data_IF_492608000190
#
_entry.id   IF_492608000190
#
_cell.length_a   1.000
_cell.length_b   1.000
_cell.length_c   1.000
_cell.angle_alpha   90.00
_cell.angle_beta   90.00
_cell.angle_gamma   90.00
#
_symmetry.space_group_name_H-M   'P 1'
#
loop_
_entity.id
_entity.type
_entity.pdbx_description
1 polymer ?
#
# COMPACT_ATOMS: atom_id res chain seq x y z
N UNK A 1 -30.21 13.16 -19.63
CA UNK A 1 -28.86 14.61 -19.68
C UNK A 1 -29.52 15.92 -19.46
N UNK A 2 -29.47 16.51 -18.72
CA UNK A 2 -29.87 17.78 -18.52
C UNK A 2 -28.89 18.90 -19.41
N UNK A 3 -29.01 19.48 -19.80
CA UNK A 3 -28.32 20.45 -20.57
C UNK A 3 -27.33 21.48 -19.41
N UNK A 4 -26.20 21.51 -19.53
CA UNK A 4 -25.12 22.15 -18.75
C UNK A 4 -25.19 23.50 -18.56
N UNK A 5 -26.13 24.29 -19.09
CA UNK A 5 -26.69 25.77 -19.19
C UNK A 5 -27.77 26.15 -17.62
N UNK A 6 -28.17 24.92 -17.95
CA UNK A 6 -29.39 24.82 -16.73
C UNK A 6 -29.26 24.75 -15.45
N UNK A 7 -27.80 23.65 -15.10
CA UNK A 7 -27.32 23.49 -14.15
C UNK A 7 -26.61 25.20 -13.21
N UNK A 8 -25.88 25.76 -13.92
CA UNK A 8 -25.46 27.39 -13.98
C UNK A 8 -26.60 28.04 -13.46
N UNK A 9 -27.49 28.28 -14.51
CA UNK A 9 -28.68 28.98 -14.26
C UNK A 9 -29.46 28.70 -12.51
N UNK A 10 -30.08 27.53 -12.53
CA UNK A 10 -30.35 27.16 -11.34
C UNK A 10 -29.31 27.39 -9.92
N UNK A 11 -28.01 27.39 -9.72
CA UNK A 11 -26.89 28.10 -9.02
C UNK A 11 -26.84 28.91 -8.86
N UNK A 12 -27.75 29.87 -9.70
CA UNK A 12 -27.78 31.92 -9.34
C UNK A 12 -28.59 32.25 -9.36
N UNK A 13 -30.24 31.41 -8.90
CA UNK A 13 -30.84 32.20 -8.37
C UNK A 13 -30.65 32.51 -7.09
N UNK A 14 -30.67 33.77 -6.41
CA UNK A 14 -30.68 34.36 -4.81
C UNK A 14 -31.98 33.52 -4.75
N UNK A 15 -31.98 33.07 -3.13
CA UNK A 15 -32.95 32.69 -2.24
C UNK A 15 -33.39 33.86 -2.05
N UNK A 16 -34.30 34.42 -2.70
CA UNK A 16 -35.24 35.44 -2.28
C UNK A 16 -36.20 35.29 -0.69
N UNK A 17 -35.81 35.76 0.19
CA UNK A 17 -36.43 35.79 1.21
C UNK A 17 -38.00 35.95 0.69
N UNK A 18 -38.69 34.79 1.68
CA UNK A 18 -40.21 34.75 0.92
C UNK A 18 -41.17 35.77 1.64
N UNK A 19 -41.64 36.83 0.94
CA UNK A 19 -42.65 37.42 1.51
C UNK A 19 -43.74 36.64 0.94
N UNK A 20 -44.77 36.39 1.97
CA UNK A 20 -46.65 35.90 1.15
C UNK A 20 -46.90 37.14 0.78
N UNK A 21 -47.34 36.88 -0.46
CA UNK A 21 -48.94 36.76 -0.80
C UNK A 21 -49.35 37.16 -2.27
N UNK A 22 -50.14 36.59 -2.65
CA UNK A 22 -51.55 36.61 -3.52
C UNK A 22 -50.79 36.47 -4.64
N UNK A 23 -52.04 35.62 -6.31
CA UNK A 23 -52.72 35.72 -6.72
C UNK A 23 -52.94 36.40 -8.48
N UNK A 24 -53.08 35.16 -9.18
CA UNK A 24 -53.74 35.29 -10.45
C UNK A 24 -52.77 35.19 -11.82
N UNK A 25 -53.14 34.14 -11.77
CA UNK A 25 -53.72 33.38 -13.85
C UNK A 25 -52.74 34.56 -14.99
N UNK A 26 -52.11 33.71 -15.48
CA UNK A 26 -52.50 34.06 -17.33
C UNK A 26 -51.57 32.69 -17.94
N UNK A 27 -53.02 32.40 -18.99
CA UNK A 27 -52.63 31.18 -19.89
C UNK A 27 -50.86 31.73 -21.07
N UNK A 28 -50.68 30.49 -21.17
CA UNK A 28 -50.28 30.22 -22.45
C UNK A 28 -49.44 30.92 -24.16
N UNK A 29 -48.52 30.61 -23.91
CA UNK A 29 -47.37 31.23 -24.78
C UNK A 29 -46.46 30.35 -25.51
N UNK A 30 -46.93 30.01 -26.64
CA UNK A 30 -46.22 29.10 -27.80
C UNK A 30 -44.94 29.88 -28.01
N UNK A 31 -43.91 30.11 -27.90
CA UNK A 31 -42.25 30.36 -28.00
C UNK A 31 -41.01 29.84 -28.27
N UNK A 32 -40.86 29.76 -29.97
CA UNK A 32 -39.42 29.64 -30.86
C UNK A 32 -38.32 28.92 -30.13
N UNK A 33 -38.23 28.00 -30.54
CA UNK A 33 -36.68 27.44 -30.23
C UNK A 33 -35.52 28.45 -30.70
N UNK A 34 -34.42 28.94 -30.35
CA UNK A 34 -33.62 29.66 -30.98
C UNK A 34 -32.53 28.88 -31.51
N UNK A 35 -32.12 29.15 -32.63
CA UNK A 35 -30.95 28.75 -33.60
C UNK A 35 -29.74 28.44 -33.01
N UNK A 36 -29.22 27.51 -33.01
CA UNK A 36 -27.63 26.43 -32.94
C UNK A 36 -26.88 27.74 -32.74
N UNK A 37 -26.77 28.55 -31.40
CA UNK A 37 -25.55 29.06 -31.62
C UNK A 37 -23.71 28.45 -31.20
N UNK A 38 -23.41 28.67 -33.24
CA UNK A 38 -22.04 28.55 -32.83
C UNK A 38 -21.01 29.15 -32.15
N UNK A 39 -20.38 27.99 -31.36
CA UNK A 39 -19.14 27.88 -30.31
C UNK A 39 -18.09 28.52 -31.37
N UNK A 40 -18.27 30.13 -31.22
CA UNK A 40 -17.31 30.95 -31.02
C UNK A 40 -15.83 30.74 -30.24
N UNK A 41 -14.99 30.43 -30.48
CA UNK A 41 -13.81 30.18 -30.16
C UNK A 41 -13.34 31.60 -29.64
N UNK A 42 -13.25 31.88 -28.25
CA UNK A 42 -13.01 32.58 -27.70
C UNK A 42 -11.62 32.89 -27.44
N UNK A 43 -10.35 33.87 -27.96
CA UNK A 43 -9.17 33.82 -28.09
C UNK A 43 -8.70 33.85 -26.47
N UNK A 44 -7.67 33.42 -26.13
CA UNK A 44 -6.73 33.33 -24.73
C UNK A 44 -6.99 34.68 -24.17
N UNK A 45 -7.69 34.99 -23.46
CA UNK A 45 -7.62 36.27 -22.64
C UNK A 45 -6.31 36.54 -21.91
N UNK A 46 -5.57 37.82 -21.40
CA UNK A 46 -4.90 37.89 -21.06
C UNK A 46 -4.88 38.00 -19.27
N UNK A 47 -3.95 37.43 -18.77
CA UNK A 47 -4.12 37.09 -16.98
C UNK A 47 -4.52 38.36 -16.56
N UNK A 48 -4.45 39.28 -16.84
CA UNK A 48 -5.16 40.74 -15.91
C UNK A 48 -6.47 40.75 -16.11
N UNK A 49 -7.33 39.49 -17.13
CA UNK A 49 -8.44 39.60 -17.26
C UNK A 49 -9.16 38.47 -16.13
N UNK A 50 -8.44 37.57 -15.82
CA UNK A 50 -8.89 36.43 -14.94
C UNK A 50 -7.85 37.03 -13.24
N UNK A 51 -7.69 38.21 -13.25
CA UNK A 51 -7.52 38.33 -12.14
C UNK A 51 -8.20 39.67 -11.77
N UNK A 52 -8.59 40.30 -12.56
CA UNK A 52 -9.39 41.70 -12.55
C UNK A 52 -10.93 40.95 -12.29
N UNK A 53 -11.52 39.44 -12.74
CA UNK A 53 -12.28 38.79 -12.76
C UNK A 53 -12.61 38.21 -11.17
N UNK A 54 -11.56 37.79 -10.80
CA UNK A 54 -11.56 37.15 -9.43
C UNK A 54 -11.90 38.45 -8.03
N UNK A 55 -11.23 39.61 -8.57
CA UNK A 55 -10.85 40.71 -7.59
C UNK A 55 -12.72 41.19 -7.33
N UNK A 56 -13.20 41.38 -8.40
CA UNK A 56 -14.76 41.56 -8.65
C UNK A 56 -15.32 40.84 -7.78
N UNK A 57 -14.95 39.40 -8.10
CA UNK A 57 -15.84 38.83 -7.03
C UNK A 57 -15.85 38.41 -5.65
N UNK A 58 -14.14 38.47 -4.92
CA UNK A 58 -14.29 39.29 -3.63
C UNK A 58 -14.40 40.59 -3.10
N UNK A 59 -14.83 41.54 -4.21
CA UNK A 59 -15.21 42.87 -3.85
C UNK A 59 -16.98 43.20 -3.96
N UNK A 60 -17.50 41.76 -4.22
CA UNK A 60 -18.92 41.74 -3.65
C UNK A 60 -19.71 42.45 -4.97
N UNK A 61 -18.85 42.51 -6.12
CA UNK A 61 -19.59 43.33 -7.36
C UNK A 61 -20.68 42.66 -7.66
N UNK A 62 -21.92 43.04 -7.74
CA UNK A 62 -23.09 42.86 -8.53
C UNK A 62 -22.94 42.40 -9.75
N UNK A 63 -23.52 40.62 -9.78
CA UNK A 63 -23.57 39.75 -11.22
C UNK A 63 -21.70 39.46 -11.55
N UNK A 64 -20.76 40.27 -10.56
CA UNK A 64 -19.16 39.48 -10.86
C UNK A 64 -19.28 38.18 -10.32
N UNK A 65 -19.90 37.13 -9.62
CA UNK A 65 -19.98 35.57 -9.60
C UNK A 65 -20.43 34.95 -10.45
N UNK A 66 -21.44 35.27 -11.41
CA UNK A 66 -22.11 34.77 -12.01
C UNK A 66 -21.65 35.11 -13.29
N UNK A 67 -21.18 35.95 -14.30
CA UNK A 67 -19.97 35.95 -15.11
C UNK A 67 -18.53 35.04 -14.57
N UNK A 68 -18.53 35.20 -13.29
CA UNK A 68 -17.23 33.97 -13.01
C UNK A 68 -17.49 32.49 -13.22
N UNK A 69 -18.84 31.85 -12.89
CA UNK A 69 -18.88 31.30 -12.88
C UNK A 69 -19.12 30.47 -14.65
N UNK A 70 -20.00 31.29 -15.06
CA UNK A 70 -19.88 31.30 -16.61
C UNK A 70 -18.37 30.61 -17.16
N UNK A 71 -17.68 32.02 -16.89
CA UNK A 71 -16.51 31.61 -17.84
C UNK A 71 -15.47 30.06 -17.18
N UNK A 72 -15.49 30.25 -15.54
CA UNK A 72 -14.28 28.88 -15.93
C UNK A 72 -15.66 27.70 -15.30
N UNK A 73 -16.96 27.90 -15.59
CA UNK A 73 -17.62 26.27 -15.11
C UNK A 73 -17.42 25.18 -16.11
N UNK A 74 -16.93 25.57 -17.82
CA UNK A 74 -16.63 24.45 -18.21
C UNK A 74 -15.35 23.78 -17.85
N UNK A 75 -14.53 24.71 -17.07
CA UNK A 75 -12.96 23.96 -17.07
C UNK A 75 -13.18 23.44 -15.77
N UNK A 76 -13.89 23.44 -14.49
CA UNK A 76 -14.07 22.82 -13.46
C UNK A 76 -14.96 21.89 -13.88
N UNK A 77 -15.83 21.44 -14.77
CA UNK A 77 -16.49 20.45 -15.03
C UNK A 77 -15.41 19.66 -15.77
N UNK A 78 -14.84 19.57 -16.75
CA UNK A 78 -13.93 19.14 -17.28
C UNK A 78 -12.75 18.28 -16.02
N UNK A 79 -12.37 19.21 -15.10
CA UNK A 79 -11.49 18.66 -14.12
C UNK A 79 -12.43 17.75 -13.18
N UNK A 80 -13.75 17.82 -12.84
CA UNK A 80 -14.27 16.97 -12.23
C UNK A 80 -14.52 15.78 -12.87
N UNK A 81 -14.49 16.02 -14.02
CA UNK A 81 -14.83 14.79 -14.70
C UNK A 81 -13.73 13.76 -14.83
N UNK A 82 -12.16 14.62 -15.02
CA UNK A 82 -11.21 13.81 -14.89
C UNK A 82 -10.85 13.44 -14.11
N UNK A 83 -11.18 13.47 -12.60
CA UNK A 83 -10.91 12.88 -11.74
C UNK A 83 -12.12 12.41 -11.02
N UNK A 84 -13.16 12.36 -11.08
CA UNK A 84 -14.57 11.57 -10.79
C UNK A 84 -15.23 10.78 -11.38
N UNK A 85 -15.28 11.06 -12.71
CA UNK A 85 -15.52 10.10 -13.86
C UNK A 85 -16.98 10.81 -14.37
N UNK A 86 -17.75 10.20 -15.09
CA UNK A 86 -19.08 11.39 -15.61
C UNK A 86 -20.44 10.36 -15.14
N UNK A 87 -21.35 11.41 -15.27
CA UNK A 87 -22.91 11.30 -14.51
C UNK A 87 -23.20 11.67 -13.32
N UNK A 88 -24.04 11.26 -12.44
CA UNK A 88 -24.59 11.60 -11.27
C UNK A 88 -23.74 11.81 -10.07
N UNK A 89 -22.52 11.61 -10.13
CA UNK A 89 -21.54 11.75 -9.14
C UNK A 89 -20.76 13.15 -9.06
N UNK A 90 -20.92 13.34 -10.53
CA UNK A 90 -19.52 14.48 -11.26
C UNK A 90 -20.47 15.58 -11.30
N UNK A 91 -22.02 15.41 -11.44
CA UNK A 91 -22.53 16.68 -10.96
C UNK A 91 -22.69 16.60 -9.42
N UNK A 92 -22.79 15.92 -8.81
CA UNK A 92 -22.70 16.22 -7.22
C UNK A 92 -20.97 16.77 -6.94
N UNK A 93 -20.18 16.06 -7.52
CA UNK A 93 -19.13 16.75 -6.87
C UNK A 93 -18.67 18.04 -7.59
N UNK A 94 -19.06 18.67 -8.54
CA UNK A 94 -19.32 20.01 -9.57
C UNK A 94 -19.92 21.21 -8.27
N UNK A 95 -21.50 20.80 -8.27
CA UNK A 95 -22.39 21.50 -7.12
C UNK A 95 -21.16 21.12 -5.99
N UNK A 96 -20.79 20.39 -5.11
CA UNK A 96 -19.77 20.51 -3.68
C UNK A 96 -18.56 21.72 -4.07
N UNK A 97 -17.83 21.74 -5.68
CA UNK A 97 -16.51 21.90 -5.20
C UNK A 97 -17.61 24.17 -5.44
N UNK A 98 -18.56 24.22 -6.42
CA UNK A 98 -19.21 25.63 -6.21
C UNK A 98 -19.58 26.64 -4.95
N UNK A 99 -20.48 25.35 -4.69
CA UNK A 99 -20.76 25.66 -3.14
C UNK A 99 -19.19 26.00 -2.14
N UNK A 100 -18.19 25.66 -2.50
CA UNK A 100 -17.23 25.00 -1.55
C UNK A 100 -16.11 26.62 -2.03
N UNK A 101 -16.53 26.79 -3.13
CA UNK A 101 -15.80 28.14 -4.02
C UNK A 101 -16.63 29.35 -3.29
N UNK A 102 -18.03 29.21 -3.04
CA UNK A 102 -19.23 29.79 -2.41
C UNK A 102 -18.48 30.48 -0.83
N UNK A 103 -18.33 29.55 -0.18
CA UNK A 103 -18.32 29.19 1.31
C UNK A 103 -17.14 30.49 1.66
N UNK A 104 -17.48 30.79 3.16
CA UNK A 104 -16.75 31.91 3.71
C UNK A 104 -16.40 33.20 2.91
N UNK A 105 -17.46 33.63 2.32
CA UNK A 105 -17.05 34.64 1.07
C UNK A 105 -15.83 34.36 0.28
N UNK A 106 -15.78 33.60 -0.20
CA UNK A 106 -14.88 32.96 -0.93
C UNK A 106 -13.37 32.85 -0.66
N UNK A 107 -13.58 32.65 0.35
CA UNK A 107 -12.17 32.70 0.59
C UNK A 107 -11.33 31.31 0.31
N UNK A 108 -11.60 30.63 -0.58
CA UNK A 108 -10.76 29.79 -1.36
C UNK A 108 -10.32 30.42 -2.24
N UNK A 109 -11.10 32.09 -3.38
CA UNK A 109 -10.44 32.44 -4.20
C UNK A 109 -9.40 33.64 -3.77
N UNK A 110 -9.32 33.62 -2.29
CA UNK A 110 -8.28 35.16 -1.78
C UNK A 110 -6.81 34.58 -2.31
N UNK A 111 -6.50 33.23 -2.60
CA UNK A 111 -5.28 32.54 -2.63
C UNK A 111 -4.81 33.05 -3.85
N UNK A 112 -5.67 33.46 -4.82
CA UNK A 112 -5.57 34.04 -6.46
C UNK A 112 -4.51 34.63 -6.54
N UNK A 113 -3.28 35.01 -6.99
CA UNK A 113 -2.75 36.21 -7.02
C UNK A 113 -2.56 36.78 -8.50
N UNK A 114 -3.12 36.37 -8.91
CA UNK A 114 -2.84 36.42 -10.69
C UNK A 114 -1.81 36.26 -11.48
N UNK A 115 -0.40 35.28 -11.17
CA UNK A 115 0.39 34.70 -11.47
C UNK A 115 0.49 33.47 -12.23
N UNK A 116 -0.36 32.40 -11.66
CA UNK A 116 -0.84 31.29 -12.67
C UNK A 116 -2.14 31.90 -13.27
N UNK A 117 -2.65 30.77 -14.36
CA UNK A 117 -3.96 30.61 -15.21
C UNK A 117 -4.74 30.19 -13.78
N UNK A 118 -5.71 31.10 -13.91
CA UNK A 118 -7.18 30.85 -13.26
C UNK A 118 -7.32 29.52 -13.13
N UNK A 119 -7.51 28.44 -14.28
CA UNK A 119 -7.62 26.91 -14.52
C UNK A 119 -6.44 26.40 -13.92
N UNK A 120 -5.64 26.67 -13.78
CA UNK A 120 -4.31 25.61 -12.83
C UNK A 120 -4.42 25.82 -11.42
N UNK A 121 -5.35 27.50 -11.11
CA UNK A 121 -5.61 27.27 -9.98
C UNK A 121 -6.65 26.65 -9.25
N UNK A 122 -8.09 26.90 -10.12
CA UNK A 122 -8.67 26.04 -10.01
C UNK A 122 -8.80 24.42 -10.06
N UNK A 123 -7.84 23.86 -10.36
CA UNK A 123 -7.70 22.41 -10.91
C UNK A 123 -6.59 22.02 -9.59
N UNK A 124 -6.24 22.60 -8.84
CA UNK A 124 -5.69 22.88 -7.48
C UNK A 124 -6.56 23.03 -6.22
N UNK A 125 -7.34 23.74 -6.70
CA UNK A 125 -8.65 23.90 -5.62
C UNK A 125 -9.69 22.65 -5.36
N UNK A 126 -9.62 22.70 -6.85
CA UNK A 126 -11.28 21.16 -6.91
C UNK A 126 -10.72 20.36 -6.40
N UNK A 127 -8.97 19.80 -7.09
CA UNK A 127 -8.20 18.56 -6.67
C UNK A 127 -8.59 18.69 -4.80
N UNK A 128 -8.16 19.58 -4.22
CA UNK A 128 -8.27 20.06 -2.24
C UNK A 128 -10.15 19.71 -2.31
N UNK A 129 -10.44 20.57 -2.31
CA UNK A 129 -12.12 20.14 -2.16
C UNK A 129 -12.69 18.38 -2.58
N UNK A 130 -12.21 18.39 -3.45
CA UNK A 130 -12.74 16.65 -3.80
C UNK A 130 -11.59 15.99 -2.66
N UNK A 131 -10.87 15.83 -2.42
CA UNK A 131 -10.05 14.99 -1.72
C UNK A 131 -10.35 15.39 0.03
N UNK A 132 -10.99 16.92 0.38
CA UNK A 132 -11.34 16.54 1.60
C UNK A 132 -12.57 15.97 1.36
N UNK A 133 -13.37 16.24 0.76
CA UNK A 133 -14.99 15.07 0.62
C UNK A 133 -14.80 13.86 1.14
N UNK A 134 -13.77 13.43 -0.13
CA UNK A 134 -13.47 11.83 -0.11
C UNK A 134 -13.00 11.70 1.59
N UNK A 135 -12.12 12.18 2.20
CA UNK A 135 -11.35 12.34 3.26
C UNK A 135 -13.16 11.45 4.22
N UNK A 136 -13.87 12.50 4.38
CA UNK A 136 -14.99 12.14 4.63
C UNK A 136 -16.05 11.54 4.81
N UNK A 137 -15.71 10.35 3.35
CA UNK A 137 -16.47 10.03 3.30
C UNK A 137 -15.97 8.38 3.72
N UNK A 138 -15.24 8.01 3.76
CA UNK A 138 -14.21 7.15 4.45
C UNK A 138 -14.22 6.93 5.95
N UNK A 139 -15.29 7.73 6.78
CA UNK A 139 -15.95 7.13 8.04
C UNK A 139 -17.31 6.58 7.67
N UNK A 140 -18.46 7.41 6.28
CA UNK A 140 -19.50 6.58 6.10
C UNK A 140 -19.50 5.67 5.49
N UNK A 141 -18.75 5.53 4.07
CA UNK A 141 -18.83 4.47 3.14
C UNK A 141 -17.63 4.00 2.66
N UNK A 142 -16.62 3.14 3.70
CA UNK A 142 -15.42 3.05 3.19
C UNK A 142 -15.06 2.31 2.25
N UNK A 143 -16.26 1.79 1.61
CA UNK A 143 -16.12 0.49 0.36
C UNK A 143 -15.70 1.42 -0.98
N UNK A 144 -17.42 2.28 -0.81
CA UNK A 144 -17.08 3.40 -1.71
C UNK A 144 -15.98 4.36 -1.92
N UNK A 145 -15.35 4.99 -0.76
CA UNK A 145 -14.84 5.84 -1.11
C UNK A 145 -13.57 5.61 -1.28
N UNK A 146 -13.01 4.21 -1.18
CA UNK A 146 -11.84 3.06 -1.63
C UNK A 146 -11.88 3.33 -3.23
N UNK A 147 -13.28 2.42 -3.63
CA UNK A 147 -12.93 2.66 -4.95
C UNK A 147 -12.81 4.24 -5.81
N UNK A 148 -13.21 5.57 -5.20
CA UNK A 148 -13.41 6.67 -5.96
C UNK A 148 -11.91 7.07 -5.05
N UNK A 149 -11.38 6.80 -4.58
CA UNK A 149 -9.80 7.48 -3.76
C UNK A 149 -9.04 6.34 -4.94
N UNK A 150 -8.79 4.78 -5.20
CA UNK A 150 -8.20 4.15 -6.22
C UNK A 150 -8.43 5.37 -7.54
N UNK A 151 -9.53 5.43 -8.05
CA UNK A 151 -9.32 6.01 -9.29
C UNK A 151 -8.69 7.74 -9.06
N UNK A 152 -8.79 8.36 -8.07
CA UNK A 152 -8.25 9.90 -7.83
C UNK A 152 -6.65 10.12 -7.44
N UNK A 153 -6.18 8.67 -6.97
CA UNK A 153 -5.15 9.31 -6.67
C UNK A 153 -4.03 8.17 -7.43
N UNK A 154 -4.75 6.92 -8.03
CA UNK A 154 -4.15 6.03 -8.42
C UNK A 154 -2.72 6.59 -9.43
N UNK A 155 -2.72 7.79 -10.66
CA UNK A 155 -2.18 8.08 -11.43
C UNK A 155 -0.77 8.96 -10.26
N UNK A 156 -1.00 9.53 -9.55
CA UNK A 156 -0.06 10.63 -8.13
C UNK A 156 0.36 9.24 -7.51
N UNK A 157 -0.03 8.46 -7.23
CA UNK A 157 0.74 6.81 -6.30
C UNK A 157 1.51 6.52 -7.24
N UNK A 158 1.14 6.05 -8.84
CA UNK A 158 2.13 5.13 -9.24
C UNK A 158 3.39 6.29 -9.14
N UNK A 159 3.39 7.48 -10.56
CA UNK A 159 4.14 8.45 -10.04
C UNK A 159 4.63 8.80 -9.29
N UNK A 160 4.25 8.45 -8.04
CA UNK A 160 5.54 8.69 -6.85
C UNK A 160 6.39 7.37 -6.56
N UNK A 161 5.89 6.19 -6.92
CA UNK A 161 6.63 4.65 -6.53
C UNK A 161 7.47 5.13 -7.62
N UNK A 162 7.40 5.16 -9.20
CA UNK A 162 8.45 5.22 -10.12
C UNK A 162 9.50 6.41 -9.85
N UNK A 163 8.87 7.40 -8.75
CA UNK A 163 9.74 8.31 -8.27
C UNK A 163 11.09 7.84 -7.48
N UNK A 164 10.55 7.15 -6.60
CA UNK A 164 11.32 6.53 -5.50
C UNK A 164 11.42 5.03 -5.56
N UNK A 165 11.53 4.33 -6.33
CA UNK A 165 11.98 3.12 -5.97
C UNK A 165 13.30 3.25 -7.46
N UNK A 166 14.14 2.46 -7.62
CA UNK A 166 15.16 2.28 -8.58
C UNK A 166 14.30 1.89 -9.45
N UNK A 167 14.77 2.44 -10.71
CA UNK A 167 14.50 2.10 -12.66
C UNK A 167 14.67 0.51 -12.78
N UNK A 168 15.78 0.22 -12.08
CA UNK A 168 15.66 -1.33 -11.70
C UNK A 168 14.86 -1.73 -11.92
N UNK A 169 13.43 -2.25 -11.03
CA UNK A 169 12.08 -2.84 -10.91
C UNK A 169 11.56 -3.23 -11.60
N UNK A 170 11.67 -2.72 -12.75
CA UNK A 170 11.06 -2.83 -14.26
C UNK A 170 9.56 -2.26 -13.83
N UNK A 171 8.29 -2.75 -14.95
CA UNK A 171 7.43 -2.04 -14.54
C UNK A 171 6.39 -2.91 -14.10
N UNK A 172 6.50 -4.33 -13.68
CA UNK A 172 5.63 -5.45 -12.88
C UNK A 172 6.04 -5.08 -11.70
N UNK A 173 7.44 -4.94 -10.48
CA UNK A 173 7.76 -4.51 -9.99
C UNK A 173 7.16 -3.02 -9.43
N UNK A 174 6.95 -2.75 -9.96
CA UNK A 174 6.45 -1.09 -9.52
C UNK A 174 5.36 -0.89 -9.39
N UNK A 175 4.17 -2.01 -10.47
CA UNK A 175 2.77 -2.38 -10.00
C UNK A 175 2.92 -3.23 -8.61
N UNK A 176 3.78 -4.34 -8.27
CA UNK A 176 3.80 -5.05 -7.00
C UNK A 176 3.99 -3.71 -5.84
N UNK A 177 4.45 -3.23 -6.01
CA UNK A 177 5.13 -2.02 -5.26
C UNK A 177 3.63 -0.95 -5.09
N UNK A 178 2.91 -0.75 -5.96
CA UNK A 178 1.01 -0.12 -5.84
C UNK A 178 0.42 -0.90 -5.15
N UNK A 179 0.38 -1.79 -5.41
CA UNK A 179 -0.68 -2.73 -4.87
C UNK A 179 -0.37 -3.17 -3.28
N UNK A 180 0.90 -3.32 -2.79
CA UNK A 180 1.32 -3.38 -1.79
C UNK A 180 1.47 -1.83 -0.67
N UNK A 181 1.27 -0.94 -1.49
CA UNK A 181 1.33 0.65 -1.08
C UNK A 181 -1.10 0.33 -0.86
N UNK A 182 -1.62 0.05 -1.90
CA UNK A 182 -2.93 -0.14 -1.35
C UNK A 182 -3.41 -1.10 -0.24
N UNK A 183 -2.93 -2.31 -0.33
CA UNK A 183 -2.97 -2.89 0.73
C UNK A 183 -2.47 -2.49 2.48
N UNK A 184 -1.12 -1.74 2.42
CA UNK A 184 -1.32 -0.69 3.64
C UNK A 184 -2.23 0.15 3.84
N UNK A 185 -2.50 0.33 2.84
CA UNK A 185 -4.01 2.05 3.18
C UNK A 185 -5.45 1.60 3.63
N UNK A 186 -4.97 0.13 2.57
CA UNK A 186 -6.44 -0.45 3.34
C UNK A 186 -6.53 -1.23 4.91
N UNK A 187 -5.20 -1.78 5.42
CA UNK A 187 -4.70 -2.56 6.37
C UNK A 187 -5.61 -1.71 8.12
N UNK A 188 -6.69 -2.29 8.85
CA UNK A 188 -6.81 -2.51 9.57
C UNK A 188 -8.22 -1.12 9.08
N UNK A 189 -9.21 -1.20 8.57
CA UNK A 189 -9.77 -0.63 8.27
C UNK A 189 -9.87 0.77 7.94
N UNK A 190 -9.12 0.55 7.05
CA UNK A 190 -8.27 2.18 6.60
C UNK A 190 -7.45 3.40 7.67
N UNK A 191 -6.77 2.79 8.68
CA UNK A 191 -6.63 3.19 9.78
C UNK A 191 -5.82 4.78 9.40
N UNK A 192 -5.04 4.31 8.40
CA UNK A 192 -3.88 5.35 8.22
C UNK A 192 -5.10 6.20 7.24
N UNK A 193 -5.88 6.36 6.56
CA UNK A 193 -6.34 7.03 5.94
C UNK A 193 -7.31 8.21 6.98
N UNK A 194 -8.16 7.31 7.86
CA UNK A 194 -9.24 7.84 8.94
C UNK A 194 -8.17 8.63 9.85
N UNK A 195 -6.88 8.51 10.03
CA UNK A 195 -6.73 9.36 11.26
C UNK A 195 -5.95 10.94 10.75
N UNK A 196 -6.69 11.09 9.31
CA UNK A 196 -6.42 12.57 8.82
C UNK A 196 -7.38 13.33 9.80
N UNK A 197 -6.30 14.39 10.46
CA UNK A 197 -7.55 15.10 11.19
C UNK A 197 -7.57 16.39 11.21
N UNK A 198 -7.67 16.78 9.55
CA UNK A 198 -8.59 17.99 8.76
C UNK A 198 -7.43 18.93 9.10
N UNK A 199 -6.26 18.93 9.81
CA UNK A 199 -4.84 19.97 9.31
C UNK A 199 -4.07 20.08 7.93
N UNK A 200 -4.41 20.84 7.28
CA UNK A 200 -3.40 20.84 5.85
C UNK A 200 -4.48 20.01 4.90
N UNK A 201 -3.98 20.40 3.40
CA UNK A 201 -4.44 19.49 2.59
C UNK A 201 -4.20 18.00 2.88
N UNK A 202 -5.86 16.96 2.52
CA UNK A 202 -5.61 15.63 2.57
C UNK A 202 -4.38 14.78 1.29
N UNK A 203 -4.80 15.71 0.23
CA UNK A 203 -3.48 14.97 -0.89
C UNK A 203 -2.07 14.97 -0.18
N UNK A 204 -1.67 15.90 0.22
CA UNK A 204 -0.56 16.20 1.43
C UNK A 204 0.01 15.30 1.54
N UNK A 205 -1.27 15.09 2.95
CA UNK A 205 -1.26 13.91 3.58
C UNK A 205 -1.11 12.52 3.23
N UNK A 206 -1.97 12.06 2.44
CA UNK A 206 -1.97 10.62 1.74
C UNK A 206 -0.28 10.54 0.97
N UNK A 207 -0.36 11.52 0.44
CA UNK A 207 1.35 11.31 -0.24
C UNK A 207 2.48 11.43 0.77
N UNK A 208 2.41 12.03 1.69
CA UNK A 208 3.72 11.27 3.31
C UNK A 208 2.63 10.27 3.93
N UNK A 209 1.74 9.97 3.66
CA UNK A 209 1.66 8.21 4.52
C UNK A 209 2.15 6.87 2.93
N UNK A 210 1.91 7.34 1.95
CA UNK A 210 2.83 6.84 1.01
C UNK A 210 4.37 6.73 0.80
N UNK A 211 4.99 7.97 0.76
CA UNK A 211 6.21 8.22 1.21
C UNK A 211 6.93 7.51 2.39
N UNK A 212 5.90 7.39 3.31
CA UNK A 212 6.37 6.37 4.42
C UNK A 212 6.72 4.88 4.51
N UNK A 213 5.29 4.72 3.52
CA UNK A 213 4.88 3.02 3.36
C UNK A 213 6.41 2.54 2.08
N UNK A 214 6.32 3.22 1.33
CA UNK A 214 7.58 3.39 0.20
C UNK A 214 8.97 3.23 1.09
N UNK A 215 9.14 4.09 1.95
CA UNK A 215 10.42 4.16 2.32
C UNK A 215 10.89 2.91 3.50
N UNK A 216 9.54 2.29 3.84
CA UNK A 216 9.71 1.29 4.76
C UNK A 216 9.57 -0.01 3.65
N UNK A 217 8.79 -0.02 2.68
CA UNK A 217 9.13 -1.20 1.44
C UNK A 217 10.82 -1.36 1.46
N UNK A 218 11.33 0.09 0.95
CA UNK A 218 12.52 0.17 0.56
C UNK A 218 13.53 -0.43 1.83
N UNK A 219 13.23 -0.65 2.76
CA UNK A 219 14.13 -0.97 4.11
C UNK A 219 13.76 -2.12 4.57
N UNK A 220 12.83 -2.34 4.26
CA UNK A 220 12.81 -4.23 3.91
C UNK A 220 13.29 -4.62 3.16
N UNK A 221 13.45 -4.37 1.75
CA UNK A 221 14.55 -4.86 0.78
C UNK A 221 15.91 -4.48 1.15
N UNK A 222 16.41 -3.22 1.29
CA UNK A 222 17.71 -2.89 1.93
C UNK A 222 17.53 -1.96 2.60
N UNK A 223 17.49 -3.41 3.94
CA UNK A 223 18.09 -2.67 5.41
C UNK A 223 18.86 -1.52 5.70
N UNK A 224 18.24 -0.68 6.42
CA UNK A 224 19.25 0.41 6.41
C UNK A 224 20.97 0.08 6.84
N UNK A 225 21.57 0.36 5.87
CA UNK A 225 23.13 0.23 5.94
C UNK A 225 23.90 1.10 6.35
N UNK A 226 23.85 0.77 7.96
CA UNK A 226 25.04 1.92 9.28
C UNK A 226 26.10 1.50 9.17
N UNK A 227 26.98 2.30 8.68
CA UNK A 227 28.72 2.64 8.89
C UNK A 227 29.00 1.83 10.09
N UNK A 228 29.38 0.93 10.36
CA UNK A 228 29.58 0.07 12.06
C UNK A 228 30.86 1.59 12.25
N UNK A 229 30.99 1.88 13.41
CA UNK A 229 31.56 3.04 14.36
C UNK A 229 32.59 3.00 14.44
N UNK A 230 32.93 1.55 14.33
CA UNK A 230 34.52 1.31 14.14
C UNK A 230 35.33 1.37 13.02
N UNK A 231 34.54 1.27 11.82
CA UNK A 231 34.80 1.45 10.59
C UNK A 231 34.48 3.49 9.94
N UNK A 232 33.48 3.76 10.91
CA UNK A 232 33.21 5.37 10.20
C UNK A 232 34.49 6.36 10.89
N UNK A 233 35.26 5.49 11.72
CA UNK A 233 36.59 5.96 12.44
C UNK A 233 37.76 6.04 11.67
N UNK A 234 37.91 4.81 11.05
CA UNK A 234 38.80 4.82 9.71
C UNK A 234 39.42 5.18 8.95
N UNK A 235 40.19 5.35 8.46
CA UNK A 235 40.53 6.15 6.87
C UNK A 235 39.47 5.86 5.99
N UNK A 236 39.28 6.97 5.12
CA UNK A 236 38.42 7.00 3.91
C UNK A 236 38.35 6.19 2.98
N UNK A 237 39.81 5.42 2.71
CA UNK A 237 40.29 3.90 2.01
C UNK A 237 39.34 3.06 2.52
N UNK A 238 39.58 2.58 4.03
CA UNK A 238 38.58 1.28 4.63
C UNK A 238 37.82 1.47 4.90
N UNK A 239 36.68 2.71 4.75
CA UNK A 239 35.33 3.24 4.29
C UNK A 239 34.89 2.54 3.18
N UNK A 240 35.62 2.99 1.75
CA UNK A 240 35.28 2.58 0.74
C UNK A 240 35.33 1.17 0.20
N UNK A 241 36.74 0.59 1.19
CA UNK A 241 36.88 -1.09 1.00
C UNK A 241 35.71 -1.94 1.46
N UNK A 242 35.06 -1.37 2.93
CA UNK A 242 34.26 -1.84 3.57
C UNK A 242 33.10 -1.89 2.49
N UNK A 243 32.56 -0.61 2.75
CA UNK A 243 31.57 -0.24 1.37
C UNK A 243 31.29 -1.41 0.37
N UNK A 244 32.27 -1.45 -0.33
CA UNK A 244 32.74 -2.45 -1.54
C UNK A 244 32.29 -3.80 -1.29
N UNK A 245 33.21 -4.22 -0.55
CA UNK A 245 32.83 -5.58 -0.22
C UNK A 245 31.73 -6.15 0.49
N UNK A 246 31.59 -5.32 1.78
CA UNK A 246 30.46 -5.94 2.63
C UNK A 246 28.99 -5.06 1.67
N UNK A 247 29.06 -4.01 1.24
CA UNK A 247 27.90 -3.50 1.47
C UNK A 247 27.17 -4.19 -0.76
N UNK A 248 28.10 -3.59 -1.29
CA UNK A 248 28.03 -3.95 -2.63
C UNK A 248 28.56 -5.48 -3.56
N UNK A 249 29.52 -6.14 -2.48
CA UNK A 249 29.02 -7.51 -2.49
C UNK A 249 30.37 -8.02 -3.63
N UNK A 250 31.19 -6.63 -3.87
CA UNK A 250 32.73 -6.73 -4.49
C UNK A 250 34.10 -8.31 -3.96
N UNK A 251 34.03 -9.02 -4.60
CA UNK A 251 34.87 -9.58 -4.10
C UNK A 251 36.55 -9.52 -3.55
N UNK A 252 36.87 -10.20 -2.20
CA UNK A 252 38.23 -9.68 -2.00
C UNK A 252 39.60 -9.53 -2.72
N UNK A 253 39.47 -9.32 -3.81
CA UNK A 253 40.63 -9.12 -5.11
C UNK A 253 40.76 -7.83 -5.34
N UNK A 254 42.20 -7.72 -5.31
CA UNK A 254 43.04 -6.19 -5.34
C UNK A 254 42.61 -5.36 -6.42
N UNK A 255 42.61 -6.01 -7.77
CA UNK A 255 41.97 -5.88 -9.21
C UNK A 255 40.90 -5.58 -9.42
N UNK A 256 39.94 -6.28 -8.63
CA UNK A 256 38.61 -5.85 -9.37
C UNK A 256 38.19 -4.61 -7.81
N UNK A 257 39.07 -5.07 -6.85
CA UNK A 257 38.85 -3.62 -5.80
C UNK A 257 39.17 -2.14 -6.58
N UNK A 258 40.34 -2.23 -7.06
CA UNK A 258 40.91 -0.99 -7.52
C UNK A 258 40.34 -0.88 -8.75
N UNK A 259 39.72 -1.56 -9.47
CA UNK A 259 38.22 -0.96 -10.07
C UNK A 259 36.88 -0.46 -10.02
N UNK A 260 36.87 -1.05 -8.66
CA UNK A 260 35.32 -1.17 -8.44
C UNK A 260 35.28 0.65 -7.35
N UNK A 261 36.48 1.00 -6.95
CA UNK A 261 37.40 2.26 -6.06
C UNK A 261 37.50 3.12 -6.74
N UNK A 262 37.65 3.31 -8.41
CA UNK A 262 38.31 4.53 -9.03
C UNK A 262 37.16 5.57 -9.03
N UNK A 263 37.97 6.32 -8.81
CA UNK A 263 37.23 7.84 -9.37
C UNK A 263 35.94 8.11 -7.59
N UNK A 264 36.05 7.26 -6.49
CA UNK A 264 35.11 7.18 -5.49
C UNK A 264 35.84 8.25 -4.45
N UNK A 265 37.63 8.04 -4.32
CA UNK A 265 38.60 8.55 -3.76
C UNK A 265 39.30 9.81 -4.64
N UNK A 266 39.81 10.81 -3.70
CA UNK A 266 40.48 12.01 -4.13
C UNK A 266 41.73 11.55 -4.64
N UNK A 267 42.60 10.20 -4.53
CA UNK A 267 43.00 9.88 -5.21
C UNK A 267 42.55 8.00 -5.49
N UNK A 268 43.32 7.74 -7.01
CA UNK A 268 43.19 6.08 -6.86
C UNK A 268 44.40 5.46 -6.42
N UNK A 269 43.55 4.10 -5.12
CA UNK A 269 44.51 3.65 -4.58
C UNK A 269 45.25 2.38 -5.12
N UNK A 270 46.76 2.50 -4.24
CA UNK A 270 47.22 1.69 -5.40
C UNK A 270 47.34 -0.04 -4.93
N UNK A 271 47.56 -0.75 -5.70
CA UNK A 271 47.34 -2.54 -5.26
C UNK A 271 47.95 -2.54 -3.59
N UNK A 272 48.91 -1.99 -3.40
CA UNK A 272 49.22 -1.77 -2.01
C UNK A 272 48.77 -1.57 -0.97
N UNK A 273 48.18 0.03 -1.06
CA UNK A 273 47.26 0.48 -0.33
C UNK A 273 46.22 -0.32 -0.17
N UNK A 274 45.23 -1.43 -0.75
CA UNK A 274 44.33 -1.74 -0.65
C UNK A 274 44.75 -2.63 0.00
N UNK A 275 45.77 -3.59 0.03
CA UNK A 275 46.34 -4.41 0.51
C UNK A 275 46.84 -4.65 1.99
N UNK A 276 46.93 -3.29 2.06
CA UNK A 276 47.12 -2.89 3.65
C UNK A 276 45.94 -2.74 4.07
N UNK A 277 44.65 -1.75 3.46
CA UNK A 277 43.70 -1.45 4.43
C UNK A 277 42.71 -2.44 4.27
N UNK A 278 42.68 -3.80 3.45
CA UNK A 278 42.07 -5.10 3.78
C UNK A 278 42.86 -5.87 5.07
N UNK A 279 43.86 -6.05 5.24
CA UNK A 279 44.26 -6.75 6.45
C UNK A 279 44.01 -5.89 7.55
N UNK A 280 44.16 -4.33 7.69
CA UNK A 280 43.50 -3.37 8.60
C UNK A 280 42.32 -3.87 9.10
N UNK A 281 41.25 -3.42 7.92
CA UNK A 281 39.75 -4.19 8.48
C UNK A 281 39.78 -5.48 8.96
N UNK A 282 40.48 -6.73 8.43
CA UNK A 282 40.11 -8.02 8.66
C UNK A 282 40.22 -7.70 10.36
N UNK A 283 41.24 -7.24 10.67
CA UNK A 283 41.40 -6.75 12.48
C UNK A 283 40.38 -6.65 12.94
N UNK A 284 39.42 -5.34 12.57
CA UNK A 284 38.58 -4.63 12.97
C UNK A 284 37.09 -5.46 12.72
N UNK A 285 36.98 -6.00 11.49
CA UNK A 285 35.33 -6.71 11.24
C UNK A 285 35.89 -7.78 10.23
N UNK A 286 34.86 -9.02 10.04
CA UNK A 286 34.64 -9.72 9.24
C UNK A 286 34.23 -8.92 7.98
N UNK A 287 35.17 -9.33 7.02
CA UNK A 287 34.42 -9.25 5.87
C UNK A 287 34.01 -9.83 4.94
N UNK A 288 33.30 -10.59 5.66
CA UNK A 288 31.91 -11.59 4.87
C UNK A 288 30.99 -10.76 4.34
N UNK A 289 30.61 -11.16 3.08
CA UNK A 289 29.54 -10.33 2.37
C UNK A 289 27.89 -10.73 3.56
N UNK A 290 27.50 -9.60 3.98
CA UNK A 290 26.05 -9.69 4.52
C UNK A 290 25.37 -10.44 3.81
N UNK A 291 25.02 -11.95 4.09
CA UNK A 291 24.27 -13.18 3.55
C UNK A 291 23.23 -12.16 2.47
N UNK A 292 23.26 -12.03 0.96
CA UNK A 292 22.71 -11.40 0.58
C UNK A 292 21.25 -11.88 0.95
N UNK A 293 19.87 -11.36 1.00
CA UNK A 293 18.92 -11.87 0.58
C UNK A 293 18.92 -12.96 -1.11
N UNK A 294 19.09 -13.59 -0.91
CA UNK A 294 19.10 -14.37 -1.77
C UNK A 294 18.68 -13.95 -3.40
N UNK A 295 19.68 -13.21 -4.35
CA UNK A 295 19.38 -12.62 -5.49
C UNK A 295 18.84 -13.93 -6.14
N UNK A 296 17.17 -14.18 -6.63
CA UNK A 296 17.16 -14.98 -7.70
C UNK A 296 17.83 -14.66 -8.73
N UNK A 297 18.63 -15.64 -9.25
CA UNK A 297 19.37 -15.55 -10.76
C UNK A 297 18.29 -15.96 -11.43
N UNK A 298 17.82 -15.26 -12.87
CA UNK A 298 17.03 -16.03 -13.73
C UNK A 298 17.78 -16.97 -14.60
N UNK A 299 16.80 -18.46 -14.27
CA UNK A 299 17.67 -19.54 -14.82
C UNK A 299 18.39 -19.47 -16.51
N UNK A 300 16.90 -18.48 -17.21
CA UNK A 300 17.69 -18.31 -18.36
C UNK A 300 18.24 -17.39 -18.79
N UNK A 301 18.87 -16.70 -17.45
CA UNK A 301 20.34 -16.33 -18.01
C UNK A 301 21.33 -16.61 -17.67
N UNK A 302 21.47 -17.69 -16.86
CA UNK A 302 22.44 -18.81 -16.80
C UNK A 302 22.30 -19.53 -18.16
N UNK A 303 20.92 -19.46 -18.84
CA UNK A 303 21.38 -21.13 -19.48
C UNK A 303 22.38 -20.33 -20.99
N UNK A 304 22.36 -19.52 -21.44
CA UNK A 304 23.21 -18.89 -22.66
C UNK A 304 22.72 -19.34 -23.94
N UNK A 305 22.91 -19.31 -25.05
CA UNK A 305 22.50 -19.83 -26.15
C UNK A 305 22.90 -21.15 -26.40
N UNK A 306 22.65 -22.33 -25.53
CA UNK A 306 22.73 -23.78 -25.74
C UNK A 306 23.25 -24.70 -24.62
N UNK A 307 23.47 -24.00 -23.35
CA UNK A 307 24.06 -24.86 -22.18
C UNK A 307 22.66 -25.28 -21.09
N UNK A 308 22.19 -26.55 -20.97
CA UNK A 308 21.28 -27.20 -20.17
C UNK A 308 22.09 -27.42 -19.14
N UNK A 309 21.05 -26.54 -17.85
CA UNK A 309 22.08 -26.85 -16.62
C UNK A 309 20.77 -27.81 -16.27
N UNK A 310 21.44 -28.70 -15.58
CA UNK A 310 20.93 -30.12 -14.83
C UNK A 310 20.87 -29.40 -13.48
N UNK A 311 19.85 -28.95 -13.45
CA UNK A 311 19.23 -28.48 -11.94
C UNK A 311 19.14 -30.36 -11.21
N UNK A 312 19.47 -30.95 -10.73
CA UNK A 312 19.04 -31.86 -9.37
C UNK A 312 17.85 -31.96 -9.34
N UNK A 313 16.95 -32.39 -9.58
CA UNK A 313 15.06 -33.00 -9.49
C UNK A 313 15.02 -33.12 -8.19
N UNK A 314 14.76 -32.51 -7.18
CA UNK A 314 14.42 -32.64 -5.87
C UNK A 314 13.43 -33.66 -5.81
N UNK A 315 12.55 -34.04 -6.42
CA UNK A 315 11.83 -35.09 -6.31
C UNK A 315 12.14 -36.38 -5.93
N UNK A 316 11.27 -37.10 -5.07
CA UNK A 316 11.44 -38.34 -4.29
C UNK A 316 11.60 -39.48 -5.27
N UNK A 317 13.16 -40.02 -5.52
CA UNK A 317 13.22 -41.10 -6.25
C UNK A 317 11.77 -42.14 -6.22
N UNK A 318 12.00 -43.52 -7.20
CA UNK A 318 10.99 -44.30 -7.23
C UNK A 318 11.18 -44.50 -5.80
N UNK A 319 12.51 -45.27 -5.37
CA UNK A 319 12.74 -45.63 -4.41
C UNK A 319 12.48 -45.09 -2.82
N UNK A 320 12.45 -43.80 -2.74
CA UNK A 320 12.02 -42.69 -1.96
C UNK A 320 10.64 -43.19 -1.20
N UNK A 321 9.61 -43.04 -3.03
CA UNK A 321 8.15 -43.37 -2.98
C UNK A 321 8.18 -44.42 -2.45
N UNK A 322 8.51 -45.52 -2.84
CA UNK A 322 8.30 -47.24 -1.94
C UNK A 322 8.44 -46.73 -0.15
N UNK A 323 9.48 -45.93 -0.16
CA UNK A 323 9.72 -45.88 1.36
C UNK A 323 8.38 -45.06 2.27
N UNK A 324 8.05 -43.88 1.14
CA UNK A 324 7.04 -43.17 1.76
C UNK A 324 5.37 -43.72 2.12
N UNK A 325 5.33 -45.07 0.88
CA UNK A 325 4.26 -45.46 1.03
C UNK A 325 4.21 -46.58 2.02
N UNK A 326 5.37 -47.03 2.14
CA UNK A 326 5.99 -48.12 3.59
C UNK A 326 5.39 -47.40 5.01
N UNK A 327 6.13 -46.83 4.86
CA UNK A 327 5.89 -45.48 5.98
C UNK A 327 4.35 -44.81 6.12
N UNK A 328 3.84 -44.39 5.34
CA UNK A 328 2.39 -43.77 4.93
C UNK A 328 1.52 -45.69 6.04
N UNK A 329 1.96 -46.31 5.12
CA UNK A 329 0.91 -47.66 5.87
C UNK A 329 1.27 -48.07 7.30
N UNK A 330 2.59 -47.82 7.73
CA UNK A 330 2.69 -48.11 9.04
C UNK A 330 2.56 -46.98 9.60
N UNK A 331 2.70 -45.48 9.39
CA UNK A 331 1.24 -44.70 10.30
C UNK A 331 0.21 -44.55 10.53
N UNK A 332 -0.58 -45.13 9.38
CA UNK A 332 -1.96 -45.88 9.23
C UNK A 332 -2.26 -46.51 10.04
N UNK A 333 -1.45 -47.77 10.56
CA UNK A 333 -1.92 -49.02 11.21
C UNK A 333 -1.23 -48.55 12.59
N UNK A 334 -0.77 -47.39 12.81
CA UNK A 334 -0.63 -47.24 14.40
C UNK A 334 -1.07 -46.01 14.61
N UNK A 335 -1.81 -45.05 13.79
CA UNK A 335 -2.99 -44.51 14.07
C UNK A 335 -4.56 -45.24 14.10
N UNK A 336 -4.56 -46.40 13.42
CA UNK A 336 -5.71 -47.14 13.91
C UNK A 336 -5.69 -48.14 15.03
N UNK A 337 -4.21 -48.91 15.19
CA UNK A 337 -4.11 -49.00 16.77
C UNK A 337 -3.99 -47.79 17.88
N UNK A 338 -4.27 -46.80 17.68
CA UNK A 338 -4.16 -45.79 19.11
C UNK A 338 -5.04 -45.55 19.17
N UNK A 339 -6.27 -45.34 18.09
CA UNK A 339 -7.62 -45.20 18.13
C UNK A 339 -8.68 -46.24 18.56
N UNK A 340 -8.10 -47.91 18.35
CA UNK A 340 -8.72 -48.41 18.56
C UNK A 340 -8.32 -48.52 20.53
N UNK A 341 -7.12 -48.49 21.12
CA UNK A 341 -6.83 -48.45 21.95
C UNK A 341 -7.90 -47.09 23.23
N UNK A 342 -8.24 -46.09 22.26
CA UNK A 342 -8.40 -45.13 22.98
C UNK A 342 -9.98 -45.10 23.02
N UNK A 343 -10.51 -45.83 22.45
CA UNK A 343 -12.01 -46.70 22.62
C UNK A 343 -12.43 -47.13 23.93
N UNK A 344 -11.18 -47.67 24.51
CA UNK A 344 -11.11 -48.43 25.52
C UNK A 344 -11.31 -46.78 26.82
N UNK A 345 -11.15 -45.86 26.51
CA UNK A 345 -10.70 -45.19 27.79
C UNK A 345 -12.09 -44.26 27.74
N UNK A 346 -11.99 -43.73 29.35
CA UNK A 346 -13.09 -43.00 29.68
C UNK A 346 -13.23 -41.80 28.64
N UNK A 347 -14.80 -41.41 28.77
CA UNK A 347 -15.01 -40.38 27.56
C UNK A 347 -14.11 -39.10 28.20
N UNK A 348 -13.70 -38.92 29.27
CA UNK A 348 -13.52 -37.48 29.43
C UNK A 348 -11.84 -37.40 29.47
N UNK A 349 -11.03 -38.72 28.88
CA UNK A 349 -9.96 -38.67 28.66
C UNK A 349 -9.92 -38.22 27.12
N UNK A 350 -10.58 -39.54 26.33
CA UNK A 350 -10.47 -39.01 25.10
C UNK A 350 -11.13 -38.08 24.71
N UNK A 351 -11.74 -37.09 25.40
CA UNK A 351 -12.01 -35.73 24.74
C UNK A 351 -11.21 -34.92 25.38
N UNK A 352 -10.34 -35.08 26.26
CA UNK A 352 -8.66 -34.25 26.79
C UNK A 352 -7.86 -34.56 26.18
N UNK A 353 -7.82 -35.60 25.31
CA UNK A 353 -6.74 -35.79 24.39
C UNK A 353 -7.14 -35.12 22.64
N UNK A 354 -8.22 -35.21 23.09
CA UNK A 354 -8.78 -34.62 21.17
C UNK A 354 -8.71 -33.14 21.18
N UNK A 355 -8.66 -32.19 22.55
CA UNK A 355 -8.58 -31.15 22.47
C UNK A 355 -7.38 -30.83 22.73
N UNK A 356 -6.34 -31.56 22.99
CA UNK A 356 -4.48 -31.47 22.96
C UNK A 356 -4.25 -31.60 22.05
N UNK A 357 -4.75 -32.20 20.48
CA UNK A 357 -4.03 -33.01 19.55
C UNK A 357 -4.81 -32.13 18.32
N UNK A 358 -5.76 -31.84 18.49
CA UNK A 358 -6.54 -31.00 17.58
C UNK A 358 -6.24 -29.85 17.49
N UNK A 359 -5.77 -28.96 18.74
CA UNK A 359 -4.81 -27.21 18.48
C UNK A 359 -3.61 -27.69 17.28
N UNK A 360 -3.57 -26.31 16.81
CA UNK A 360 -1.90 -26.24 16.10
C UNK A 360 -0.78 -25.96 17.16
N UNK A 361 -2.03 -25.00 18.47
CA UNK A 361 -0.59 -24.51 19.36
C UNK A 361 -1.16 -25.22 20.72
N UNK A 362 -0.12 -25.54 21.71
CA UNK A 362 -0.63 -25.96 22.74
C UNK A 362 -0.88 -25.33 23.64
N UNK A 363 -2.71 -25.36 24.10
CA UNK A 363 -3.53 -24.59 24.75
C UNK A 363 -3.05 -24.66 26.48
N UNK A 364 -3.45 -23.48 26.71
CA UNK A 364 -2.95 -23.58 28.55
C UNK A 364 -4.45 -24.43 29.20
N UNK A 365 -3.50 -24.43 30.48
CA UNK A 365 -4.34 -25.60 31.53
C UNK A 365 -5.79 -24.83 31.87
N UNK A 366 -6.18 -23.82 32.00
CA UNK A 366 -7.03 -22.85 31.80
C UNK A 366 -8.31 -22.67 30.33
N UNK A 367 -7.61 -22.70 29.57
CA UNK A 367 -8.03 -22.97 28.35
C UNK A 367 -9.05 -24.28 28.16
N UNK A 368 -8.38 -25.50 28.32
CA UNK A 368 -8.70 -26.53 28.01
C UNK A 368 -9.75 -26.81 29.36
N UNK A 369 -9.58 -26.57 30.49
CA UNK A 369 -10.91 -26.07 31.50
C UNK A 369 -11.95 -25.45 31.13
N UNK A 370 -12.12 -24.20 30.62
CA UNK A 370 -13.04 -23.64 29.95
C UNK A 370 -13.75 -24.59 28.91
N UNK A 371 -12.89 -25.38 27.77
CA UNK A 371 -14.11 -25.93 27.16
C UNK A 371 -14.63 -27.17 27.09
N UNK A 372 -13.51 -27.84 28.14
CA UNK A 372 -14.08 -29.15 28.80
C UNK A 372 -15.57 -28.85 30.19
N UNK A 373 -15.80 -27.48 30.27
CA UNK A 373 -16.25 -27.39 31.52
C UNK A 373 -16.33 -27.63 33.07
N UNK A 374 -15.25 -28.26 32.75
CA UNK A 374 -14.22 -28.02 34.62
C UNK A 374 -13.66 -27.60 35.13
N UNK A 375 -13.73 -27.71 36.58
CA UNK A 375 -12.45 -27.51 36.97
C UNK A 375 -10.65 -27.49 36.39
N UNK A 376 -9.69 -26.38 36.52
CA UNK A 376 -8.57 -26.83 36.27
C UNK A 376 -7.66 -27.73 36.93
N UNK A 377 -8.17 -28.43 37.82
CA UNK A 377 -7.15 -29.27 38.76
C UNK A 377 -7.72 -30.34 38.34
N UNK A 378 -8.96 -30.67 37.54
CA UNK A 378 -9.11 -31.88 37.31
C UNK A 378 -8.55 -32.20 36.05
N UNK A 379 -8.39 -30.85 35.15
CA UNK A 379 -7.37 -31.24 33.72
C UNK A 379 -5.92 -31.56 34.52
N UNK A 380 -5.22 -30.94 35.82
CA UNK A 380 -3.90 -31.57 35.53
C UNK A 380 -4.01 -33.06 36.19
N UNK A 381 -5.32 -33.90 36.76
CA UNK A 381 -5.42 -35.37 36.69
C UNK A 381 -5.54 -35.80 35.95
N UNK A 382 -6.58 -35.56 34.72
CA UNK A 382 -6.64 -35.83 33.32
C UNK A 382 -5.73 -36.04 32.62
N UNK A 383 -4.53 -34.75 32.85
CA UNK A 383 -3.35 -34.57 32.23
C UNK A 383 -2.22 -35.85 32.63
N UNK A 384 -2.33 -36.14 33.87
CA UNK A 384 -1.29 -37.56 34.79
C UNK A 384 -2.03 -38.69 33.93
N UNK A 385 -3.20 -39.08 34.12
CA UNK A 385 -3.90 -40.35 33.70
C UNK A 385 -3.40 -40.49 32.13
N UNK A 386 -3.64 -39.66 31.38
CA UNK A 386 -3.10 -39.67 29.87
C UNK A 386 -2.15 -39.52 29.85
N UNK A 387 -1.02 -39.10 30.44
CA UNK A 387 0.54 -39.44 29.40
C UNK A 387 0.53 -40.66 30.75
N UNK A 388 0.01 -41.43 32.01
CA UNK A 388 0.54 -42.74 32.03
C UNK A 388 0.02 -43.59 31.40
N UNK A 389 -1.03 -43.52 30.59
CA UNK A 389 -1.93 -44.27 29.79
C UNK A 389 -0.86 -44.70 28.14
N UNK A 390 -0.64 -43.35 28.05
CA UNK A 390 0.03 -42.95 26.74
C UNK A 390 1.66 -43.55 26.77
N UNK A 391 2.40 -43.63 28.05
CA UNK A 391 3.68 -44.64 28.11
C UNK A 391 3.39 -46.13 28.23
N UNK A 392 1.99 -46.28 28.73
CA UNK A 392 1.62 -47.89 28.49
C UNK A 392 1.58 -48.23 26.88
N UNK A 393 0.96 -47.65 26.28
CA UNK A 393 0.25 -48.04 24.88
C UNK A 393 1.47 -47.86 23.99
N UNK A 394 2.78 -47.15 24.18
CA UNK A 394 4.46 -46.95 23.40
C UNK A 394 4.63 -48.07 24.11
N UNK A 395 4.86 -48.80 25.11
CA UNK A 395 5.48 -50.22 25.93
C UNK A 395 4.50 -51.21 24.52
N UNK A 396 3.06 -51.09 24.62
CA UNK A 396 2.62 -51.93 24.10
C UNK A 396 2.60 -52.33 22.55
N UNK A 397 3.07 -50.81 21.91
CA UNK A 397 2.92 -51.30 20.46
C UNK A 397 4.57 -51.58 19.82
N UNK A 398 5.51 -51.09 20.65
CA UNK A 398 6.89 -51.33 20.83
C UNK A 398 7.04 -53.07 20.78
N UNK A 399 6.68 -53.47 21.83
CA UNK A 399 6.43 -54.78 22.06
C UNK A 399 5.60 -55.71 21.01
N UNK A 400 4.69 -55.15 20.07
CA UNK A 400 4.10 -55.70 19.23
C UNK A 400 4.53 -55.82 17.69
N UNK A 401 5.34 -54.30 17.68
CA UNK A 401 5.91 -54.43 16.43
C UNK A 401 7.22 -55.25 16.16
N UNK A 402 7.98 -55.56 17.59
CA UNK A 402 9.39 -56.66 17.66
C UNK A 402 8.21 -58.12 16.94
N UNK A 403 7.43 -58.69 17.29
CA UNK A 403 6.71 -59.73 16.80
C UNK A 403 6.24 -59.59 15.50
N UNK A 404 5.93 -59.08 14.63
CA UNK A 404 5.46 -58.23 13.66
C UNK A 404 7.12 -58.79 12.24
N UNK A 405 8.38 -59.08 12.34
CA UNK A 405 9.38 -58.63 11.85
C UNK A 405 10.14 -60.11 11.92
#
# INVERSE_FOLDING_TARGET
>A
MWSRSLLVQNLLVPKKAKRHDEDADRANAVAERPASSEMQIVPPLSGNFEHALVNAVLSGEVGAASRFLEHVSTTLWSIVVKLVGDGAEAEAAFLHIVASLKADDYARLRGFDGRSRITTYLSLVARDVLADELAGQFSKTPREAWERFSRYFGADLRSRIAKQLPSKLGRAGREDAYQEVCLKLIENDFRRIRSYGGRGSFTGYILTVVDRILIDLVRRETPRRRMPAAISRSPPLDQAIYTAVVWEGCPLDTDRLAAALRGRLAQDPTAVDIAESVARLGGIVRLERASPATEAVSLDALLGEGGSISIADSSPTPEDRLLLFEEEERRAALVAAINAAAEKLPSDERLYLQIVFSANEPLPARGIARLMGCPVEDVYRLKQRSQKWLKEITVQLEKNSDMSV
#
